data_IF_554432934122
#
_entry.id   IF_554432934122
#
_cell.length_a   1.000
_cell.length_b   1.000
_cell.length_c   1.000
_cell.angle_alpha   90.00
_cell.angle_beta   90.00
_cell.angle_gamma   90.00
#
_symmetry.space_group_name_H-M   'P 1'
#
loop_
_entity.id
_entity.type
_entity.pdbx_description
1 polymer ?
#
# COMPACT_ATOMS: atom_id res chain seq x y z
N UNK A 1 37.38 -34.94 3.86
CA UNK A 1 36.86 -35.07 5.10
C UNK A 1 35.08 -34.89 4.63
N UNK A 2 34.92 -35.83 4.07
CA UNK A 2 33.85 -36.33 5.34
C UNK A 2 32.41 -35.40 5.60
N UNK A 3 30.95 -35.83 5.14
CA UNK A 3 29.94 -36.21 4.99
C UNK A 3 29.57 -35.79 6.86
N UNK A 4 28.84 -35.46 7.59
CA UNK A 4 27.19 -35.84 7.12
C UNK A 4 26.16 -34.64 7.12
N UNK A 5 25.16 -34.21 6.63
CA UNK A 5 24.23 -34.95 5.88
C UNK A 5 23.02 -35.97 6.96
N UNK A 6 22.10 -35.39 7.16
CA UNK A 6 20.32 -36.15 7.21
C UNK A 6 20.57 -37.23 8.40
N UNK A 7 19.72 -37.08 9.31
CA UNK A 7 19.11 -37.75 9.92
C UNK A 7 18.01 -37.48 11.23
N UNK A 8 17.34 -37.28 10.91
CA UNK A 8 15.84 -37.07 12.23
C UNK A 8 14.83 -37.32 11.70
N UNK A 9 14.18 -38.54 10.90
CA UNK A 9 13.12 -38.51 10.41
C UNK A 9 12.60 -39.78 11.23
N UNK A 10 11.33 -40.13 11.68
CA UNK A 10 10.62 -41.26 12.05
C UNK A 10 10.96 -42.32 13.02
N UNK A 11 10.15 -42.27 14.25
CA UNK A 11 9.81 -43.38 14.95
C UNK A 11 9.03 -42.77 15.94
N UNK A 12 7.60 -42.52 16.11
CA UNK A 12 6.85 -43.21 17.29
C UNK A 12 5.65 -42.94 16.42
N UNK A 13 4.71 -43.31 15.97
CA UNK A 13 3.53 -44.08 16.00
C UNK A 13 3.51 -45.21 15.84
N UNK A 14 2.06 -45.57 16.91
CA UNK A 14 1.38 -46.19 17.21
C UNK A 14 1.67 -47.57 17.52
N UNK A 15 1.47 -48.14 18.92
CA UNK A 15 1.39 -49.36 19.03
C UNK A 15 0.21 -49.24 20.48
N UNK A 16 -1.09 -49.60 20.01
CA UNK A 16 -2.08 -49.30 20.63
C UNK A 16 -2.26 -50.93 20.80
N UNK A 17 -1.82 -50.78 22.49
CA UNK A 17 -1.97 -52.41 23.34
C UNK A 17 -3.40 -52.71 23.87
N UNK A 18 -4.07 -53.28 23.98
CA UNK A 18 -4.99 -53.74 24.37
C UNK A 18 -5.39 -53.23 26.35
N UNK A 19 -5.95 -52.35 26.26
CA UNK A 19 -7.06 -52.82 27.92
C UNK A 19 -7.94 -53.93 28.30
N UNK A 20 -6.93 -54.96 28.49
CA UNK A 20 -7.90 -56.15 29.36
C UNK A 20 -7.89 -55.85 30.92
N UNK A 21 -8.73 -56.11 30.84
CA UNK A 21 -9.67 -56.59 32.32
C UNK A 21 -9.59 -55.94 33.64
N UNK A 22 -10.40 -54.99 33.83
CA UNK A 22 -10.79 -53.84 35.54
C UNK A 22 -10.78 -55.38 35.83
N UNK A 23 -9.50 -56.20 36.98
CA UNK A 23 -9.81 -56.81 38.49
C UNK A 23 -9.56 -55.38 39.47
N UNK A 24 -10.49 -54.81 39.71
CA UNK A 24 -11.14 -54.42 41.06
C UNK A 24 -9.86 -53.14 41.26
N UNK A 25 -10.49 -52.05 41.40
CA UNK A 25 -10.29 -50.99 41.98
C UNK A 25 -9.85 -51.24 43.80
N UNK A 26 -10.64 -51.79 43.78
CA UNK A 26 -10.23 -52.55 45.57
C UNK A 26 -8.99 -53.02 46.05
N UNK A 27 -8.50 -53.62 45.11
CA UNK A 27 -6.84 -54.35 45.41
C UNK A 27 -6.24 -52.93 45.11
N UNK A 28 -6.51 -51.94 44.68
CA UNK A 28 -5.53 -50.71 44.55
C UNK A 28 -5.49 -49.77 45.96
N UNK A 29 -7.15 -49.76 46.85
CA UNK A 29 -7.57 -49.02 48.01
C UNK A 29 -6.86 -50.36 49.22
N UNK A 30 -6.60 -51.45 48.95
CA UNK A 30 -5.61 -52.29 49.96
C UNK A 30 -4.44 -51.70 50.08
N UNK A 31 -3.96 -51.94 48.65
CA UNK A 31 -2.51 -51.30 49.06
C UNK A 31 -2.17 -49.82 49.91
N UNK A 32 -3.51 -49.65 49.63
CA UNK A 32 -2.95 -48.37 50.22
C UNK A 32 -2.65 -48.28 51.81
N UNK A 33 -3.56 -48.92 52.21
CA UNK A 33 -3.68 -49.36 53.86
C UNK A 33 -2.61 -49.74 54.66
N UNK A 34 -2.05 -50.87 53.78
CA UNK A 34 -0.73 -51.45 54.08
C UNK A 34 0.82 -50.26 53.96
N UNK A 35 -0.15 -48.87 53.48
CA UNK A 35 1.43 -47.80 53.56
C UNK A 35 1.37 -46.72 54.33
N UNK A 36 0.46 -46.81 55.25
CA UNK A 36 -0.36 -45.98 56.36
C UNK A 36 0.88 -46.15 57.88
N UNK A 37 1.18 -47.36 58.33
CA UNK A 37 1.65 -47.36 59.46
C UNK A 37 2.93 -47.52 59.06
N UNK A 38 3.77 -47.53 57.88
CA UNK A 38 5.36 -47.57 57.89
C UNK A 38 5.95 -46.11 57.31
N UNK A 39 5.08 -45.25 57.37
CA UNK A 39 5.61 -43.58 57.43
C UNK A 39 5.73 -42.79 58.33
N UNK A 40 6.90 -43.09 58.87
CA UNK A 40 7.36 -41.89 59.96
C UNK A 40 7.26 -40.88 59.32
N UNK A 41 6.99 -39.79 58.47
CA UNK A 41 7.42 -38.07 57.80
C UNK A 41 8.55 -37.97 58.03
N UNK A 42 8.42 -37.92 59.60
CA UNK A 42 9.12 -36.88 60.37
C UNK A 42 10.55 -37.77 60.72
N UNK A 43 10.84 -38.76 60.64
CA UNK A 43 12.22 -39.58 61.04
C UNK A 43 12.84 -39.48 59.30
N UNK A 44 12.18 -39.99 58.37
CA UNK A 44 12.84 -39.83 57.36
C UNK A 44 12.72 -38.39 56.34
N UNK A 45 12.12 -37.42 56.94
CA UNK A 45 12.54 -35.84 56.79
C UNK A 45 13.77 -35.48 56.86
N UNK A 46 14.25 -35.47 58.63
CA UNK A 46 14.98 -35.33 59.52
C UNK A 46 16.87 -36.07 59.14
N UNK A 47 16.81 -37.30 58.43
CA UNK A 47 17.57 -38.30 58.08
C UNK A 47 18.09 -37.63 56.51
N UNK A 48 17.16 -37.43 55.52
CA UNK A 48 17.08 -36.76 54.16
C UNK A 48 17.79 -35.56 54.29
N UNK A 49 16.75 -34.35 55.23
CA UNK A 49 17.69 -33.41 55.32
C UNK A 49 19.06 -32.78 56.16
N UNK A 50 19.31 -34.33 56.79
CA UNK A 50 20.91 -34.38 57.38
C UNK A 50 21.65 -34.87 56.47
N UNK A 51 21.68 -35.16 55.38
CA UNK A 51 22.24 -35.61 54.04
C UNK A 51 23.02 -34.51 53.20
N UNK A 52 23.84 -33.50 52.97
CA UNK A 52 24.44 -32.69 51.95
C UNK A 52 23.78 -32.89 50.52
N UNK A 53 23.37 -33.74 49.97
CA UNK A 53 23.45 -34.62 48.60
C UNK A 53 21.65 -34.67 48.39
N UNK A 54 20.72 -34.51 49.41
CA UNK A 54 19.82 -34.97 49.07
C UNK A 54 19.42 -33.14 49.42
N UNK A 55 19.84 -32.47 50.13
CA UNK A 55 19.31 -30.81 50.43
C UNK A 55 19.87 -29.88 49.45
N UNK A 56 21.07 -30.35 48.32
CA UNK A 56 21.28 -29.64 47.01
C UNK A 56 20.67 -30.45 46.11
N UNK A 57 20.09 -31.91 46.18
CA UNK A 57 18.44 -32.40 45.30
C UNK A 57 17.40 -31.55 45.38
N UNK A 58 16.69 -31.00 46.68
CA UNK A 58 15.29 -30.79 46.70
C UNK A 58 15.75 -29.01 46.15
N UNK A 59 16.78 -28.66 46.59
CA UNK A 59 17.34 -26.93 45.64
C UNK A 59 17.34 -26.66 44.46
N UNK A 60 17.71 -28.04 43.60
CA UNK A 60 17.81 -28.01 42.53
C UNK A 60 16.57 -27.95 41.72
N UNK A 61 15.92 -29.35 42.62
CA UNK A 61 14.26 -29.44 42.30
C UNK A 61 13.40 -28.11 42.22
N UNK A 62 13.78 -27.28 42.97
CA UNK A 62 13.43 -25.78 43.37
C UNK A 62 13.57 -25.02 42.21
N UNK A 63 14.35 -24.87 42.22
CA UNK A 63 15.29 -24.01 40.95
C UNK A 63 14.92 -24.39 39.80
N UNK A 64 14.83 -26.19 39.19
CA UNK A 64 14.44 -26.39 37.90
C UNK A 64 12.62 -26.31 38.01
N UNK A 65 12.17 -26.22 39.17
CA UNK A 65 10.77 -26.21 38.82
C UNK A 65 10.22 -24.71 38.37
N UNK A 66 10.75 -23.90 39.34
CA UNK A 66 10.82 -22.49 39.05
C UNK A 66 11.33 -21.80 37.41
N UNK A 67 12.16 -22.45 36.99
CA UNK A 67 12.45 -22.26 35.87
C UNK A 67 12.02 -23.15 34.44
N UNK A 68 11.58 -24.40 35.09
CA UNK A 68 10.52 -24.89 34.44
C UNK A 68 9.20 -24.29 33.86
N UNK A 69 8.42 -23.87 35.15
CA UNK A 69 7.14 -23.23 35.10
C UNK A 69 7.34 -21.97 35.01
N UNK A 70 8.24 -21.25 35.47
CA UNK A 70 7.93 -19.82 35.71
C UNK A 70 8.35 -18.63 34.41
N UNK A 71 9.82 -19.89 33.75
CA UNK A 71 10.06 -18.99 32.42
C UNK A 71 9.04 -19.11 31.10
N UNK A 72 8.27 -20.06 30.76
CA UNK A 72 6.88 -20.10 29.93
C UNK A 72 5.79 -19.20 30.22
N UNK A 73 5.72 -18.90 31.48
CA UNK A 73 4.54 -17.91 31.75
C UNK A 73 5.10 -16.68 31.27
N UNK A 74 6.09 -16.02 31.63
CA UNK A 74 6.53 -15.05 31.26
C UNK A 74 7.08 -14.45 30.11
N UNK A 75 7.48 -15.82 29.66
CA UNK A 75 7.82 -15.33 27.85
C UNK A 75 6.24 -15.56 27.43
N UNK A 76 5.26 -15.96 27.68
CA UNK A 76 3.75 -16.15 26.96
C UNK A 76 3.48 -14.16 26.89
N UNK A 77 3.44 -13.73 28.67
CA UNK A 77 3.12 -12.33 28.71
C UNK A 77 4.04 -11.85 28.26
N UNK A 78 5.53 -11.64 28.05
CA UNK A 78 5.76 -10.94 27.19
C UNK A 78 6.02 -10.74 25.77
N UNK A 79 6.09 -12.05 25.29
CA UNK A 79 4.93 -12.47 23.84
C UNK A 79 4.18 -12.28 23.33
N UNK A 80 2.68 -11.74 24.71
CA UNK A 80 1.55 -11.48 24.06
C UNK A 80 1.94 -9.76 24.16
N UNK A 81 2.63 -9.40 25.09
CA UNK A 81 2.57 -7.59 24.41
C UNK A 81 3.79 -7.69 23.35
N UNK A 82 4.48 -7.82 23.05
CA UNK A 82 5.59 -7.59 22.05
C UNK A 82 4.26 -7.86 20.70
N UNK A 83 3.45 -9.23 20.67
CA UNK A 83 2.63 -9.27 19.38
C UNK A 83 1.59 -8.00 19.30
N UNK A 84 1.28 -7.14 20.71
CA UNK A 84 0.29 -6.52 21.11
C UNK A 84 1.02 -5.11 19.61
N UNK A 85 2.75 -5.04 20.54
CA UNK A 85 3.60 -3.88 19.96
C UNK A 85 3.78 -4.07 18.38
N UNK A 86 3.79 -5.36 18.08
CA UNK A 86 3.82 -5.74 16.66
C UNK A 86 2.62 -5.57 16.13
N UNK A 87 1.71 -5.55 16.58
CA UNK A 87 0.24 -5.59 15.39
C UNK A 87 0.17 -3.99 15.46
N UNK A 88 0.74 -3.05 16.38
CA UNK A 88 0.44 -1.70 16.59
C UNK A 88 1.52 -0.75 15.17
N UNK A 89 3.14 -1.53 15.26
CA UNK A 89 3.96 -1.38 14.57
C UNK A 89 3.30 -1.60 13.28
N UNK A 90 2.97 -2.56 12.69
CA UNK A 90 2.45 -3.52 11.35
C UNK A 90 0.96 -2.37 11.16
N UNK A 91 0.65 -1.91 11.67
CA UNK A 91 -0.46 -0.74 11.59
C UNK A 91 0.00 0.71 11.45
N UNK A 92 1.30 0.90 12.24
CA UNK A 92 1.77 2.29 11.66
C UNK A 92 2.11 2.36 10.36
N UNK A 93 3.19 0.81 9.83
CA UNK A 93 4.05 0.83 8.98
C UNK A 93 2.94 0.40 7.75
N UNK A 94 1.70 0.11 7.91
CA UNK A 94 0.58 -0.23 6.56
C UNK A 94 -0.36 1.47 6.49
N UNK A 95 -0.42 2.42 7.24
CA UNK A 95 -0.62 3.53 7.35
C UNK A 95 0.19 4.74 6.77
N UNK A 96 2.00 4.20 6.98
CA UNK A 96 2.85 4.87 6.11
C UNK A 96 3.17 4.62 4.87
N UNK A 97 2.87 3.79 4.21
CA UNK A 97 2.65 2.61 3.05
C UNK A 97 1.06 3.44 2.08
N UNK A 98 0.29 3.89 2.59
CA UNK A 98 -0.70 4.13 2.07
C UNK A 98 -0.65 5.59 2.23
N UNK A 99 -0.01 6.63 3.36
CA UNK A 99 0.49 8.02 3.29
C UNK A 99 1.40 8.05 1.83
N UNK A 100 2.25 7.10 1.52
CA UNK A 100 3.48 7.30 0.55
C UNK A 100 2.72 6.88 -0.56
N UNK A 101 1.61 5.99 -0.60
CA UNK A 101 1.00 5.94 -2.04
C UNK A 101 -0.32 6.86 -2.55
N UNK A 102 -0.29 7.78 -1.55
CA UNK A 102 -1.51 8.71 -1.83
C UNK A 102 -0.54 10.21 -2.25
N UNK A 103 0.65 9.89 -1.61
CA UNK A 103 1.81 11.19 -2.58
C UNK A 103 1.76 10.58 -4.19
N UNK A 104 2.42 9.58 -4.46
CA UNK A 104 2.83 9.44 -5.76
C UNK A 104 1.94 9.52 -6.20
N UNK A 105 0.58 9.14 -6.34
CA UNK A 105 -0.94 9.31 -7.13
C UNK A 105 -0.90 10.67 -7.31
N UNK A 106 -0.54 11.52 -6.23
CA UNK A 106 -1.18 13.39 -6.84
C UNK A 106 0.07 13.76 -7.46
N UNK A 107 1.03 13.17 -6.92
CA UNK A 107 2.11 13.66 -7.88
C UNK A 107 2.01 13.36 -9.47
N UNK A 108 1.50 12.18 -9.94
CA UNK A 108 0.99 11.44 -11.07
C UNK A 108 0.01 12.53 -12.16
N UNK A 109 -1.13 13.13 -10.76
CA UNK A 109 -1.92 13.64 -11.32
C UNK A 109 -1.22 15.59 -11.37
N UNK A 110 -0.60 15.97 -10.80
CA UNK A 110 -0.14 17.02 -11.19
C UNK A 110 1.01 16.97 -12.28
N UNK A 111 1.56 15.82 -12.54
CA UNK A 111 2.51 15.75 -13.79
C UNK A 111 1.46 15.95 -14.86
N UNK A 112 0.28 15.18 -14.92
CA UNK A 112 -0.60 15.21 -16.03
C UNK A 112 -1.28 16.76 -15.88
N UNK A 113 -1.83 17.47 -14.97
CA UNK A 113 -1.79 18.85 -15.31
C UNK A 113 -0.87 19.54 -15.53
N UNK A 114 0.66 19.36 -15.25
CA UNK A 114 1.16 20.14 -15.75
C UNK A 114 1.31 19.82 -17.88
N UNK A 115 1.70 18.58 -18.24
CA UNK A 115 0.94 18.02 -19.49
C UNK A 115 0.02 18.63 -20.32
N UNK A 116 -1.46 18.42 -19.58
CA UNK A 116 -2.66 19.50 -19.63
C UNK A 116 -2.53 20.86 -20.35
N UNK A 117 -1.61 21.69 -19.02
CA UNK A 117 -1.27 23.33 -19.53
C UNK A 117 -0.36 23.22 -20.74
N UNK A 118 0.36 22.79 -20.58
CA UNK A 118 1.50 22.81 -21.77
C UNK A 118 1.32 22.96 -23.10
N UNK A 119 0.23 21.72 -23.08
CA UNK A 119 -0.12 21.07 -24.74
C UNK A 119 -1.49 21.67 -24.96
N UNK A 120 -2.09 22.78 -23.92
CA UNK A 120 -3.02 23.33 -24.27
C UNK A 120 -2.05 24.77 -24.56
N UNK A 121 -1.03 25.46 -23.92
CA UNK A 121 -0.37 26.38 -24.37
C UNK A 121 -0.34 26.40 -25.71
N UNK A 122 0.54 25.42 -26.12
CA UNK A 122 1.13 24.97 -27.54
C UNK A 122 -0.14 24.93 -28.34
N UNK A 123 -1.01 24.28 -28.30
CA UNK A 123 -2.38 24.41 -29.34
C UNK A 123 -2.92 25.72 -29.49
N UNK A 124 -2.93 26.33 -28.34
CA UNK A 124 -3.17 27.38 -28.66
C UNK A 124 -2.80 28.67 -29.19
N UNK A 125 -1.16 28.26 -28.96
CA UNK A 125 -0.40 29.31 -29.26
C UNK A 125 -0.13 29.31 -31.15
N UNK A 126 -0.20 28.23 -31.46
CA UNK A 126 -0.21 27.82 -32.94
C UNK A 126 -1.31 28.08 -33.45
N UNK A 127 -2.63 27.94 -33.18
CA UNK A 127 -3.92 27.59 -33.47
C UNK A 127 -3.81 29.36 -34.07
N UNK A 128 -3.53 30.52 -32.90
CA UNK A 128 -3.78 32.22 -33.08
C UNK A 128 -2.96 32.18 -33.90
N UNK A 129 -1.88 31.80 -34.32
CA UNK A 129 -0.79 31.67 -35.18
C UNK A 129 -0.99 31.65 -36.94
N UNK A 130 -2.44 30.66 -36.27
CA UNK A 130 -2.48 30.24 -38.25
C UNK A 130 -2.74 31.46 -39.08
N UNK A 131 -2.65 31.48 -40.55
CA UNK A 131 -2.77 32.83 -40.95
C UNK A 131 -4.07 32.47 -41.59
N UNK A 132 -5.15 33.16 -41.95
CA UNK A 132 -6.14 32.49 -42.77
C UNK A 132 -5.95 32.83 -44.05
N UNK A 133 -6.65 31.67 -45.33
CA UNK A 133 -6.28 31.35 -46.43
C UNK A 133 -6.47 32.79 -47.40
N UNK A 134 -7.14 33.66 -47.31
CA UNK A 134 -7.32 35.01 -48.14
C UNK A 134 -6.33 36.01 -47.71
N UNK A 135 -5.81 35.69 -46.10
CA UNK A 135 -4.29 36.37 -46.19
C UNK A 135 -3.42 36.07 -46.99
N UNK A 136 -3.61 34.53 -47.03
CA UNK A 136 -2.47 33.78 -47.92
C UNK A 136 -2.57 33.85 -49.18
N UNK A 137 -3.29 34.17 -49.53
CA UNK A 137 -3.73 34.26 -50.97
C UNK A 137 -3.35 35.83 -51.55
N UNK A 138 -3.55 36.72 -50.70
CA UNK A 138 -2.94 38.36 -50.81
C UNK A 138 -1.50 38.38 -51.11
N UNK A 139 -0.70 37.55 -50.36
CA UNK A 139 0.72 37.94 -50.40
C UNK A 139 1.39 37.49 -51.52
N UNK A 140 1.54 38.99 -52.67
CA UNK A 140 1.81 38.60 -54.02
C UNK A 140 2.93 38.48 -54.22
N UNK A 141 3.94 38.07 -53.50
CA UNK A 141 5.78 37.36 -53.61
C UNK A 141 5.41 35.84 -53.72
N UNK A 142 5.46 35.02 -54.51
CA UNK A 142 5.44 33.77 -54.69
C UNK A 142 5.98 32.72 -54.16
N UNK A 143 6.88 33.23 -53.32
CA UNK A 143 8.19 32.58 -52.79
C UNK A 143 8.10 33.13 -51.23
N UNK A 144 7.62 33.82 -51.00
CA UNK A 144 7.08 34.47 -49.84
C UNK A 144 5.50 34.04 -49.11
N UNK A 145 4.66 33.51 -50.18
CA UNK A 145 3.54 32.99 -50.50
C UNK A 145 3.69 31.73 -49.70
N UNK A 146 4.46 30.70 -50.78
CA UNK A 146 5.02 29.15 -50.06
C UNK A 146 5.74 28.98 -49.26
N UNK A 147 6.32 30.07 -48.40
CA UNK A 147 7.15 29.82 -47.30
C UNK A 147 6.07 30.07 -45.86
N UNK A 148 4.88 30.71 -46.22
CA UNK A 148 4.09 31.04 -45.03
C UNK A 148 3.00 30.29 -45.43
N UNK A 149 2.43 29.25 -46.19
CA UNK A 149 1.97 28.36 -46.50
C UNK A 149 2.43 26.90 -45.89
N UNK A 150 3.71 26.81 -46.40
CA UNK A 150 4.32 25.64 -45.85
C UNK A 150 4.58 25.68 -44.00
N UNK A 151 4.47 26.95 -43.50
CA UNK A 151 4.47 27.44 -42.07
C UNK A 151 3.18 26.73 -41.62
N UNK A 152 2.05 27.31 -41.97
CA UNK A 152 0.72 27.42 -41.70
C UNK A 152 0.50 25.41 -41.66
N UNK A 153 0.66 25.06 -43.33
CA UNK A 153 0.74 23.43 -43.27
C UNK A 153 1.27 22.82 -42.33
N UNK A 154 2.67 23.22 -41.41
CA UNK A 154 3.60 22.30 -40.33
C UNK A 154 2.86 22.60 -38.97
N UNK A 155 2.25 23.76 -38.64
CA UNK A 155 1.54 24.49 -37.94
C UNK A 155 -0.32 23.42 -37.62
N UNK A 156 -0.66 23.19 -38.94
CA UNK A 156 -2.05 22.84 -38.73
C UNK A 156 -1.64 21.00 -38.12
N UNK A 157 -0.43 20.23 -38.87
CA UNK A 157 0.07 18.72 -38.03
C UNK A 157 0.29 18.56 -37.12
N UNK A 158 0.49 20.07 -36.53
CA UNK A 158 0.77 19.51 -34.79
C UNK A 158 -0.28 20.22 -34.35
N UNK A 159 -0.55 21.02 -34.86
CA UNK A 159 -2.10 21.15 -34.43
C UNK A 159 -3.55 19.72 -33.84
N UNK A 160 -2.95 19.00 -34.88
CA UNK A 160 -3.46 17.71 -34.96
C UNK A 160 -3.18 16.73 -33.91
N UNK A 161 -2.13 16.74 -34.01
CA UNK A 161 -1.20 16.11 -33.13
C UNK A 161 -1.54 16.31 -31.89
N UNK A 162 -1.39 18.03 -31.23
CA UNK A 162 -2.11 18.38 -29.72
C UNK A 162 -3.56 17.88 -29.73
N UNK A 163 -4.31 17.94 -30.68
CA UNK A 163 -5.91 17.86 -30.22
C UNK A 163 -5.39 16.69 -29.99
N UNK A 164 -4.77 15.16 -30.64
CA UNK A 164 -4.95 13.69 -30.50
C UNK A 164 -4.40 13.73 -29.04
N UNK A 165 -3.22 14.47 -28.39
CA UNK A 165 -3.25 14.73 -27.13
C UNK A 165 -4.00 14.83 -25.79
N UNK A 166 -4.60 16.22 -26.22
CA UNK A 166 -6.07 16.51 -25.29
C UNK A 166 -6.94 15.45 -25.38
N UNK A 167 -7.47 14.69 -26.50
CA UNK A 167 -8.39 13.67 -26.21
C UNK A 167 -7.65 12.44 -25.74
N UNK A 168 -6.56 12.18 -25.75
CA UNK A 168 -5.97 11.10 -24.65
C UNK A 168 -5.88 11.46 -23.37
N UNK A 169 -5.68 12.69 -23.00
CA UNK A 169 -4.86 13.32 -21.69
C UNK A 169 -7.08 13.68 -20.76
N UNK A 170 -7.97 14.49 -22.12
CA UNK A 170 -9.06 14.27 -21.14
C UNK A 170 -10.12 13.31 -21.22
N UNK A 171 -11.13 13.43 -19.84
CA UNK A 171 -12.03 12.54 -19.70
C UNK A 171 -13.53 12.72 -20.02
N UNK A 172 -14.08 11.80 -21.25
CA UNK A 172 -14.66 12.64 -21.78
C UNK A 172 -16.67 12.27 -20.61
N UNK A 173 -15.88 11.63 -19.96
CA UNK A 173 -17.26 11.54 -18.93
C UNK A 173 -17.38 12.32 -17.53
N UNK A 174 -16.26 13.21 -17.38
CA UNK A 174 -16.83 14.26 -16.56
C UNK A 174 -16.62 15.99 -17.60
N UNK A 175 -18.17 16.56 -16.96
CA UNK A 175 -18.50 17.07 -17.71
C UNK A 175 -17.56 18.11 -17.85
N UNK A 176 -16.72 18.73 -16.91
CA UNK A 176 -16.14 19.87 -16.86
C UNK A 176 -14.86 19.66 -17.82
N UNK A 177 -14.13 18.68 -17.82
CA UNK A 177 -13.20 17.91 -19.00
C UNK A 177 -13.86 18.03 -20.59
N UNK A 178 -15.19 17.12 -20.24
CA UNK A 178 -15.81 17.54 -21.30
C UNK A 178 -15.92 19.10 -22.05
N UNK A 179 -16.26 19.84 -21.49
CA UNK A 179 -16.89 21.36 -21.89
C UNK A 179 -15.55 21.29 -22.32
N UNK A 180 -14.43 21.68 -22.01
CA UNK A 180 -12.90 21.81 -22.69
C UNK A 180 -12.78 21.52 -23.49
N UNK A 181 -12.97 20.07 -23.91
CA UNK A 181 -12.70 19.00 -25.29
C UNK A 181 -13.98 20.11 -26.49
N UNK A 182 -15.19 19.99 -26.22
CA UNK A 182 -16.09 20.46 -27.07
C UNK A 182 -15.73 22.28 -27.14
N UNK A 183 -15.62 22.84 -26.72
CA UNK A 183 -14.65 24.35 -27.20
C UNK A 183 -13.43 24.15 -27.67
N UNK A 184 -12.39 23.11 -27.50
CA UNK A 184 -11.44 22.77 -28.21
C UNK A 184 -11.91 22.63 -29.47
N UNK A 185 -12.88 21.53 -29.86
CA UNK A 185 -13.01 20.96 -31.20
C UNK A 185 -13.84 21.78 -31.67
N UNK A 186 -15.18 23.58 -31.31
CA UNK A 186 -15.63 24.24 -32.00
C UNK A 186 -14.63 24.94 -32.46
N UNK A 187 -13.65 25.46 -31.71
CA UNK A 187 -12.19 26.50 -32.14
C UNK A 187 -11.28 25.24 -33.47
N UNK A 188 -11.14 24.33 -33.23
CA UNK A 188 -10.57 23.42 -34.29
C UNK A 188 -11.35 23.97 -35.95
N UNK A 189 -12.82 24.18 -35.24
CA UNK A 189 -13.45 23.55 -36.64
C UNK A 189 -13.60 25.33 -37.05
N UNK A 190 -13.45 25.94 -36.67
CA UNK A 190 -13.62 27.81 -37.09
C UNK A 190 -12.35 28.28 -38.21
N UNK A 191 -13.12 28.09 -39.45
CA UNK A 191 -11.89 28.44 -41.04
C UNK A 191 -11.21 29.57 -40.45
N UNK A 192 -11.61 31.03 -39.62
CA UNK A 192 -11.18 32.61 -39.75
C UNK A 192 -10.69 32.69 -38.51
N UNK A 193 -9.52 33.18 -38.54
CA UNK A 193 -8.68 33.56 -37.19
C UNK A 193 -9.52 34.56 -35.81
N UNK A 194 -10.58 35.46 -36.49
CA UNK A 194 -11.20 36.27 -35.87
C UNK A 194 -12.31 35.44 -35.08
N UNK A 195 -12.85 34.18 -35.37
CA UNK A 195 -13.81 33.52 -35.10
C UNK A 195 -13.39 32.26 -33.97
N UNK A 196 -11.56 32.09 -34.65
CA UNK A 196 -11.32 31.26 -33.77
C UNK A 196 -10.81 32.19 -32.44
N UNK A 197 -10.20 33.85 -32.07
CA UNK A 197 -9.61 34.51 -31.05
C UNK A 197 -11.26 34.85 -30.06
N UNK A 198 -12.34 34.83 -30.92
CA UNK A 198 -13.60 35.06 -30.07
C UNK A 198 -14.23 33.85 -29.02
N UNK A 199 -13.15 32.51 -29.11
CA UNK A 199 -13.18 31.44 -28.14
C UNK A 199 -12.15 31.37 -27.26
N UNK A 200 -11.33 32.67 -27.48
CA UNK A 200 -10.19 32.36 -26.46
C UNK A 200 -10.23 31.92 -25.08
N UNK A 201 -11.28 33.49 -24.35
CA UNK A 201 -12.17 33.51 -22.98
C UNK A 201 -12.54 32.39 -22.95
N UNK A 202 -13.78 31.78 -23.51
CA UNK A 202 -14.30 30.42 -23.20
C UNK A 202 -13.25 29.04 -23.32
N UNK A 203 -12.11 29.15 -23.92
CA UNK A 203 -11.18 27.90 -23.76
C UNK A 203 -10.66 28.38 -22.64
N UNK A 204 -10.07 29.48 -22.27
CA UNK A 204 -9.42 29.72 -21.25
C UNK A 204 -9.73 29.99 -19.45
N UNK A 205 -11.16 29.99 -19.75
CA UNK A 205 -12.15 29.60 -18.36
C UNK A 205 -12.54 27.86 -18.09
N UNK A 206 -12.59 27.54 -19.20
CA UNK A 206 -12.60 26.17 -19.20
C UNK A 206 -11.34 25.31 -18.73
N UNK A 207 -10.07 25.62 -19.38
CA UNK A 207 -8.89 24.87 -18.94
C UNK A 207 -8.84 25.22 -17.44
N UNK A 208 -8.71 26.93 -16.96
CA UNK A 208 -8.84 27.47 -15.52
C UNK A 208 -9.88 26.47 -14.62
N UNK A 209 -11.07 25.67 -15.09
CA UNK A 209 -12.30 25.19 -14.23
C UNK A 209 -11.83 23.99 -14.21
N UNK A 210 -10.98 23.37 -15.30
CA UNK A 210 -10.36 21.40 -15.51
C UNK A 210 -9.14 21.66 -14.36
N UNK A 211 -8.63 22.83 -14.33
CA UNK A 211 -7.31 22.25 -13.67
C UNK A 211 -7.39 22.68 -11.98
N UNK A 212 -8.46 23.68 -11.87
CA UNK A 212 -8.91 23.99 -10.42
C UNK A 212 -9.48 23.00 -9.75
N UNK A 213 -10.28 22.03 -10.77
CA UNK A 213 -11.03 20.75 -10.02
C UNK A 213 -9.91 19.91 -9.99
N UNK A 214 -8.93 19.45 -10.53
CA UNK A 214 -8.05 18.58 -10.20
C UNK A 214 -7.31 19.38 -9.30
N UNK A 215 -7.11 20.41 -9.28
CA UNK A 215 -5.86 20.98 -8.37
C UNK A 215 -6.97 20.47 -6.22
N UNK A 216 -8.59 20.78 -6.28
CA UNK A 216 -9.12 20.41 -5.38
C UNK A 216 -8.51 18.55 -4.75
N UNK A 217 -9.27 17.87 -6.37
CA UNK A 217 -8.81 16.67 -5.87
C UNK A 217 -7.38 15.81 -5.42
N UNK A 218 -5.75 16.73 -5.63
CA UNK A 218 -4.76 16.73 -5.48
C UNK A 218 -4.66 17.13 -4.09
N UNK A 219 -5.60 18.12 -3.47
CA UNK A 219 -5.17 18.65 -2.18
C UNK A 219 -6.15 17.76 -1.09
N UNK A 220 -6.78 17.15 -1.70
CA UNK A 220 -8.33 16.16 -1.25
C UNK A 220 -6.99 14.74 -0.76
N UNK A 221 -6.70 14.07 -1.60
CA UNK A 221 -5.51 13.07 -1.49
C UNK A 221 -4.49 13.41 -0.80
N UNK A 222 -3.89 14.79 -1.07
CA UNK A 222 -2.72 14.98 -0.01
C UNK A 222 -3.22 15.32 1.30
N UNK A 223 -4.10 15.53 1.57
CA UNK A 223 -4.89 16.01 3.18
C UNK A 223 -5.85 14.46 3.44
N UNK A 224 -6.46 13.79 3.21
CA UNK A 224 -6.58 12.33 2.90
C UNK A 224 -5.31 11.49 3.72
N UNK A 225 -4.24 11.62 3.39
CA UNK A 225 -2.68 11.39 4.35
C UNK A 225 -2.33 11.81 4.89
N UNK A 226 -2.73 12.89 5.74
CA UNK A 226 -2.53 13.28 6.86
C UNK A 226 -3.30 13.33 8.07
N UNK A 227 -4.35 12.71 8.37
CA UNK A 227 -5.21 12.43 9.45
C UNK A 227 -6.97 11.79 9.21
N UNK A 228 -7.03 10.96 9.86
CA UNK A 228 -8.49 10.41 10.07
C UNK A 228 -7.69 10.11 11.75
N UNK A 229 -7.94 10.81 12.78
CA UNK A 229 -8.19 10.46 13.93
C UNK A 229 -9.31 9.48 14.22
N UNK A 230 -8.99 8.51 15.11
CA UNK A 230 -10.00 7.39 14.89
C UNK A 230 -11.94 8.06 15.11
N UNK A 231 -12.68 7.55 13.87
CA UNK A 231 -13.67 6.85 13.99
C UNK A 231 -13.99 5.68 14.40
#
# INVERSE_FOLDING_TARGET
MLRIVVLFLAACWTTSAQAESCKTILDAARRLECYDDAFKVDHLLADVLNSPQAVVAILAAVFAFISGVGGPLVTLWIGRKQAAASQTSANAAMLTAKTAGFREIAKLRISWMDNLRDTLAEYHAILMNLEDKDVLEAVSDVDERKSRQKSNDEGLKKIVLLGTQLDLLLNKEDAIQRKLWDITDEIYNRERSTERQALDAPLMDAGRAVLKGEWEKVKQEMRSAEFQPGK
#
